data_IF_758118813326
#
_entry.id   IF_758118813326
#
_cell.length_a   1.000
_cell.length_b   1.000
_cell.length_c   1.000
_cell.angle_alpha   90.00
_cell.angle_beta   90.00
_cell.angle_gamma   90.00
#
_symmetry.space_group_name_H-M   'P 1'
#
loop_
_entity.id
_entity.type
_entity.pdbx_description
1 polymer ?
#
# COMPACT_ATOMS: atom_id res chain seq x y z
N UNK A 1 7.93 -1.53 27.05
CA UNK A 1 7.26 -1.90 25.70
C UNK A 1 7.30 -1.17 24.47
N UNK A 2 7.40 -1.44 23.05
CA UNK A 2 7.71 -0.72 22.07
C UNK A 2 6.12 -0.19 20.82
N UNK A 3 5.86 0.73 20.55
CA UNK A 3 5.18 1.15 19.98
C UNK A 3 5.74 1.42 18.43
N UNK A 4 5.44 0.65 17.56
CA UNK A 4 5.69 1.59 16.09
C UNK A 4 4.02 1.86 15.76
N UNK A 5 4.33 3.12 14.47
CA UNK A 5 3.07 4.19 13.55
C UNK A 5 3.62 3.62 12.43
N UNK A 6 3.05 2.87 11.31
CA UNK A 6 3.79 2.77 10.01
C UNK A 6 2.28 3.06 9.15
N UNK A 7 2.70 4.13 8.32
CA UNK A 7 1.62 4.41 7.14
C UNK A 7 1.33 3.86 5.89
N UNK A 8 -0.12 3.73 5.69
CA UNK A 8 -0.30 3.04 4.23
C UNK A 8 -0.15 4.09 3.13
N UNK A 9 -0.67 3.68 1.70
CA UNK A 9 -0.18 4.14 0.88
C UNK A 9 -1.30 4.35 -0.16
N UNK A 10 -0.91 5.37 -1.28
CA UNK A 10 -1.93 5.45 -2.06
C UNK A 10 -1.18 5.44 -3.51
N UNK A 11 -0.99 4.57 -4.74
CA UNK A 11 -0.43 4.21 -5.70
C UNK A 11 -1.13 5.12 -7.17
N UNK A 12 -0.55 6.04 -7.45
CA UNK A 12 -1.12 6.84 -8.16
C UNK A 12 -0.80 6.24 -9.87
N UNK A 13 0.53 5.81 -10.41
CA UNK A 13 0.57 5.21 -11.69
C UNK A 13 1.62 3.84 -11.23
N UNK A 14 1.72 3.36 -12.38
CA UNK A 14 2.80 2.20 -12.39
C UNK A 14 2.82 0.96 -11.17
N UNK A 15 1.28 0.85 -10.82
CA UNK A 15 1.04 -0.55 -10.56
C UNK A 15 0.87 -1.59 -11.22
N UNK A 16 1.23 -2.82 -10.70
CA UNK A 16 1.33 -3.96 -11.44
C UNK A 16 2.80 -3.91 -12.18
N UNK A 17 3.48 -2.79 -12.49
CA UNK A 17 5.32 -3.04 -12.67
C UNK A 17 6.40 -3.12 -12.04
N UNK A 18 5.42 -3.64 -10.41
CA UNK A 18 6.56 -3.84 -9.17
C UNK A 18 6.80 -5.31 -8.77
N UNK A 19 6.27 -6.01 -9.67
CA UNK A 19 5.85 -7.74 -9.65
C UNK A 19 7.71 -7.89 -10.09
N UNK A 20 8.09 -9.13 -9.68
CA UNK A 20 9.49 -9.48 -9.93
C UNK A 20 9.13 -9.98 -11.27
N UNK A 21 8.30 -10.29 -11.50
CA UNK A 21 7.94 -11.40 -12.67
C UNK A 21 8.09 -10.14 -13.51
N UNK A 22 7.75 -8.91 -13.88
CA UNK A 22 7.95 -7.69 -14.58
C UNK A 22 8.68 -7.06 -14.74
N UNK A 23 9.03 -6.40 -13.28
CA UNK A 23 10.43 -5.66 -13.55
C UNK A 23 11.78 -6.29 -13.53
N UNK A 24 12.31 -7.36 -12.99
CA UNK A 24 13.31 -8.39 -13.71
C UNK A 24 13.90 -8.05 -15.01
N UNK A 25 13.09 -7.87 -15.48
CA UNK A 25 13.33 -8.42 -17.37
C UNK A 25 12.80 -6.89 -17.62
N UNK A 26 11.87 -6.16 -17.37
CA UNK A 26 11.64 -4.29 -18.30
C UNK A 26 11.73 -3.34 -17.46
N UNK A 27 12.25 -3.63 -16.28
CA UNK A 27 11.70 -2.93 -15.44
C UNK A 27 10.90 -2.34 -14.97
N UNK A 28 11.01 -1.55 -13.70
CA UNK A 28 9.51 -0.89 -13.26
C UNK A 28 9.57 0.22 -12.55
N UNK A 29 8.71 0.73 -12.44
CA UNK A 29 8.47 2.34 -12.25
C UNK A 29 7.07 2.35 -11.36
N UNK A 30 6.96 3.43 -10.27
CA UNK A 30 6.03 3.11 -9.57
C UNK A 30 5.69 4.94 -9.07
N UNK A 31 5.15 5.33 -9.09
CA UNK A 31 4.27 6.97 -8.21
C UNK A 31 3.60 6.87 -7.19
N UNK A 32 3.83 6.60 -6.00
CA UNK A 32 2.62 6.60 -4.64
C UNK A 32 3.08 7.71 -3.84
N UNK A 33 2.38 8.06 -2.86
CA UNK A 33 2.42 8.50 -1.63
C UNK A 33 1.72 7.53 -0.43
N UNK A 34 2.49 8.11 0.76
CA UNK A 34 1.94 7.59 1.86
C UNK A 34 0.54 8.44 2.06
N UNK A 35 -0.03 8.27 2.82
CA UNK A 35 -0.93 8.97 3.72
C UNK A 35 -1.00 8.82 5.26
N UNK A 36 -1.53 9.81 5.37
CA UNK A 36 -2.19 9.81 7.68
C UNK A 36 -3.11 8.52 7.77
N UNK A 37 -2.83 7.44 7.48
CA UNK A 37 -3.66 6.32 7.88
C UNK A 37 -2.36 5.18 8.19
N UNK A 38 -2.96 4.85 9.75
CA UNK A 38 -1.93 3.97 9.98
C UNK A 38 -2.10 2.32 11.00
N UNK A 39 -0.93 1.79 10.58
CA UNK A 39 -1.25 0.34 11.40
C UNK A 39 -0.20 0.96 12.67
N UNK A 40 -0.21 1.10 14.13
CA UNK A 40 0.00 0.62 14.97
C UNK A 40 0.31 -0.79 15.47
N UNK A 41 1.30 -0.96 15.98
CA UNK A 41 2.31 -2.47 16.55
C UNK A 41 2.43 -2.51 17.75
N UNK A 42 2.17 -2.76 19.31
CA UNK A 42 2.84 -2.40 20.60
C UNK A 42 3.25 -3.77 20.66
N UNK A 43 4.62 -3.81 20.96
CA UNK A 43 5.31 -5.27 21.48
C UNK A 43 5.78 -4.59 22.73
N UNK A 44 5.66 -6.08 23.33
CA UNK A 44 6.24 -6.10 24.30
C UNK A 44 6.78 -7.75 24.92
N UNK A 45 8.00 -7.47 25.99
CA UNK A 45 8.02 -9.08 26.54
C UNK A 45 6.99 -9.53 27.41
N UNK A 46 6.99 -11.00 26.96
CA UNK A 46 5.37 -11.78 27.67
C UNK A 46 6.04 -11.78 29.43
N UNK A 47 5.37 -11.13 30.27
CA UNK A 47 5.41 -11.88 31.53
C UNK A 47 5.26 -12.93 31.71
N UNK A 48 6.83 -13.16 32.92
CA UNK A 48 7.13 -14.45 33.19
C UNK A 48 6.10 -15.39 34.25
N UNK A 49 5.36 -14.88 34.60
CA UNK A 49 3.61 -15.22 35.36
C UNK A 49 2.91 -15.58 34.43
N UNK A 50 2.91 -15.66 32.93
CA UNK A 50 1.83 -15.53 31.81
C UNK A 50 2.38 -17.28 31.53
N UNK A 51 0.49 -17.77 31.49
CA UNK A 51 0.02 -18.95 31.33
C UNK A 51 0.65 -19.66 29.61
N UNK A 52 0.84 -18.15 29.04
CA UNK A 52 1.48 -18.46 27.58
C UNK A 52 2.47 -18.07 27.13
N UNK A 53 3.67 -17.98 26.20
CA UNK A 53 4.69 -17.43 25.67
C UNK A 53 4.41 -16.27 24.38
N UNK A 54 2.90 -16.60 23.81
CA UNK A 54 2.89 -15.56 22.76
C UNK A 54 1.46 -15.19 23.15
N UNK A 55 1.01 -14.15 22.70
CA UNK A 55 -0.33 -13.41 23.13
C UNK A 55 -0.46 -12.58 21.91
N UNK A 56 -1.12 -12.37 20.46
CA UNK A 56 -1.42 -11.67 19.59
C UNK A 56 -2.82 -11.75 18.92
N UNK A 57 -2.87 -10.16 19.50
CA UNK A 57 -4.58 -9.51 18.88
C UNK A 57 -4.00 -8.84 18.01
N UNK A 58 -5.16 -8.93 17.19
CA UNK A 58 -5.53 -8.41 16.13
C UNK A 58 -7.29 -8.59 15.20
N UNK A 59 -8.07 -8.70 14.29
CA UNK A 59 -9.36 -9.26 14.33
C UNK A 59 -9.73 -10.50 15.18
N UNK A 60 -8.40 -11.37 15.90
CA UNK A 60 -8.40 -12.34 16.66
C UNK A 60 -7.61 -12.40 17.94
N UNK A 61 -7.59 -13.21 18.75
CA UNK A 61 -6.86 -12.75 19.81
C UNK A 61 -6.32 -14.52 19.67
N UNK A 62 -4.78 -14.74 20.03
CA UNK A 62 -4.08 -16.10 20.10
C UNK A 62 -3.13 -15.96 21.05
N UNK A 63 -2.98 -17.33 21.76
CA UNK A 63 -2.27 -17.50 23.09
C UNK A 63 -1.78 -18.75 23.07
N UNK A 64 -0.71 -18.48 22.55
CA UNK A 64 0.50 -20.11 21.93
C UNK A 64 1.83 -20.42 23.11
N UNK A 65 1.79 -21.35 23.59
CA UNK A 65 2.91 -21.61 23.98
C UNK A 65 4.11 -22.01 23.22
N UNK A 66 3.87 -22.42 22.42
CA UNK A 66 5.24 -22.78 21.16
C UNK A 66 4.89 -21.50 20.06
N UNK A 67 6.40 -21.21 19.17
CA UNK A 67 6.24 -20.57 18.27
C UNK A 67 5.23 -21.16 16.96
N UNK A 68 5.47 -22.27 16.70
CA UNK A 68 4.52 -23.36 16.07
C UNK A 68 2.70 -22.82 15.76
N UNK A 69 2.54 -22.38 17.22
CA UNK A 69 1.34 -22.88 17.35
C UNK A 69 0.93 -21.13 16.83
N UNK A 70 1.58 -20.07 16.50
CA UNK A 70 1.00 -19.18 16.06
C UNK A 70 0.51 -19.07 14.72
N UNK A 71 -0.72 -18.85 14.66
CA UNK A 71 -1.46 -18.80 13.35
C UNK A 71 -1.09 -18.30 12.38
N UNK A 72 -0.85 -16.54 12.79
CA UNK A 72 -0.71 -15.42 12.38
C UNK A 72 0.51 -15.65 11.36
N UNK A 73 0.44 -15.72 9.74
CA UNK A 73 1.92 -16.38 9.41
C UNK A 73 3.45 -15.27 9.25
N UNK A 74 2.88 -13.63 8.95
CA UNK A 74 3.84 -12.80 8.87
C UNK A 74 4.28 -12.75 10.52
N UNK A 75 3.71 -12.60 11.39
CA UNK A 75 4.07 -12.35 12.97
C UNK A 75 5.12 -13.75 13.42
N UNK A 76 4.38 -15.15 13.00
CA UNK A 76 5.61 -16.27 13.23
C UNK A 76 6.68 -16.49 12.04
N UNK A 77 6.85 -16.08 11.23
CA UNK A 77 7.92 -15.63 10.16
C UNK A 77 8.89 -14.42 10.51
N UNK A 78 8.27 -13.16 10.76
CA UNK A 78 9.12 -12.22 11.43
C UNK A 78 10.15 -13.23 13.19
N UNK A 79 9.47 -13.22 13.96
CA UNK A 79 9.96 -13.82 15.22
C UNK A 79 11.06 -14.64 15.24
N UNK A 80 10.76 -15.96 14.04
CA UNK A 80 11.55 -17.15 13.59
C UNK A 80 13.00 -16.63 12.73
N UNK A 81 12.52 -15.30 11.85
CA UNK A 81 13.68 -14.47 10.91
C UNK A 81 14.61 -13.85 11.88
N UNK A 82 13.69 -13.07 12.77
CA UNK A 82 15.07 -12.33 14.05
C UNK A 82 16.12 -13.18 15.07
N UNK A 83 15.07 -14.47 15.05
CA UNK A 83 15.40 -15.08 16.62
C UNK A 83 15.47 -15.33 17.43
N UNK A 84 14.39 -14.52 17.96
CA UNK A 84 13.68 -13.78 19.22
C UNK A 84 13.22 -14.63 20.65
N UNK A 85 14.27 -15.23 21.12
CA UNK A 85 14.57 -15.89 22.31
C UNK A 85 13.52 -16.30 23.30
N UNK A 86 12.75 -14.76 23.50
CA UNK A 86 12.13 -15.09 24.81
C UNK A 86 10.25 -14.97 23.86
N UNK A 87 8.92 -15.08 24.90
CA UNK A 87 7.91 -14.63 24.29
C UNK A 87 7.44 -13.19 24.29
N UNK A 88 6.48 -13.33 23.51
CA UNK A 88 6.08 -11.75 22.96
C UNK A 88 4.34 -11.65 22.85
N UNK A 89 4.00 -10.10 23.66
CA UNK A 89 2.60 -9.84 23.03
C UNK A 89 2.80 -8.90 22.35
N UNK A 90 1.78 -8.98 21.60
CA UNK A 90 1.50 -8.09 19.84
C UNK A 90 0.55 -7.76 19.62
N UNK A 91 0.11 -6.27 19.83
CA UNK A 91 -1.29 -6.05 19.29
C UNK A 91 -1.22 -4.81 18.33
N UNK A 92 -1.95 -5.25 17.62
CA UNK A 92 -2.44 -4.66 16.17
C UNK A 92 -3.67 -4.05 16.24
N UNK A 93 -3.29 -2.34 15.44
CA UNK A 93 -4.99 -1.14 15.40
C UNK A 93 -4.61 -1.06 14.45
N UNK A 94 -5.20 -0.76 13.55
CA UNK A 94 -5.67 -0.12 11.96
C UNK A 94 -6.46 0.97 11.77
N UNK A 95 -6.20 1.65 11.48
CA UNK A 95 -6.96 2.79 11.41
C UNK A 95 -7.86 2.77 9.93
N UNK A 96 -7.64 1.47 9.10
CA UNK A 96 -8.43 1.05 7.88
C UNK A 96 -8.61 -0.58 8.22
N UNK A 97 -9.72 -0.86 7.16
CA UNK A 97 -9.66 -2.39 7.11
C UNK A 97 -8.50 -2.91 6.52
N UNK A 98 -8.30 -3.91 6.93
CA UNK A 98 -7.20 -4.73 6.28
C UNK A 98 -7.94 -5.50 5.13
N UNK A 99 -6.75 -5.51 3.70
CA UNK A 99 -7.03 -5.99 2.64
C UNK A 99 -8.01 -5.06 1.69
N UNK A 100 -7.69 -3.80 1.69
CA UNK A 100 -8.59 -2.95 0.90
C UNK A 100 -7.65 -2.42 -0.25
N UNK A 101 -6.56 -3.11 -0.43
CA UNK A 101 -5.38 -2.34 -1.61
C UNK A 101 -4.84 -1.22 -1.33
N UNK A 102 -4.67 -0.63 -0.31
CA UNK A 102 -3.91 0.15 0.19
C UNK A 102 -2.89 0.03 0.60
N UNK A 103 -2.10 -1.27 0.84
CA UNK A 103 -0.64 -1.65 1.21
C UNK A 103 -0.92 -2.33 2.74
N UNK A 104 -2.03 -2.43 3.26
CA UNK A 104 -1.90 -2.75 4.78
C UNK A 104 -1.29 -4.12 5.03
N UNK A 105 -0.97 -5.22 4.66
CA UNK A 105 -0.42 -5.72 4.57
C UNK A 105 1.12 -5.95 4.96
N UNK A 106 1.92 -5.34 3.97
CA UNK A 106 3.37 -4.71 3.61
C UNK A 106 3.40 -3.91 4.74
N UNK A 107 2.67 -2.83 5.26
CA UNK A 107 2.70 -1.84 5.77
C UNK A 107 2.46 -2.57 7.50
N UNK A 108 1.56 -3.57 7.90
CA UNK A 108 2.33 -4.33 8.84
C UNK A 108 3.33 -4.84 9.39
N UNK A 109 4.01 -5.63 7.62
CA UNK A 109 4.90 -6.48 8.10
C UNK A 109 6.49 -5.39 8.26
N UNK A 110 6.70 -4.15 7.98
CA UNK A 110 7.46 -3.03 8.11
C UNK A 110 7.02 -2.87 9.26
N UNK A 111 6.05 -2.57 9.81
CA UNK A 111 6.22 -1.81 11.29
C UNK A 111 6.45 -2.68 12.37
N UNK A 112 6.23 -4.16 12.05
CA UNK A 112 6.45 -5.08 13.14
C UNK A 112 8.00 -5.58 13.08
N UNK A 113 8.57 -5.66 11.84
CA UNK A 113 9.72 -5.63 11.98
C UNK A 113 10.40 -4.25 12.54
N UNK A 114 10.25 -3.23 12.62
CA UNK A 114 10.66 -2.03 13.08
C UNK A 114 10.59 -2.39 14.36
N UNK A 115 9.33 -2.24 15.09
CA UNK A 115 9.14 -3.15 16.35
C UNK A 115 9.46 -3.81 16.94
N UNK A 116 10.25 -5.09 16.21
CA UNK A 116 10.76 -5.78 16.80
C UNK A 116 12.37 -5.78 16.86
N UNK A 117 13.07 -5.17 15.86
CA UNK A 117 14.54 -4.17 16.11
C UNK A 117 14.42 -3.34 17.59
N UNK A 118 13.86 -2.83 17.39
CA UNK A 118 13.47 -1.58 18.84
C UNK A 118 13.41 -2.32 20.01
N UNK A 119 12.90 -3.37 20.27
CA UNK A 119 12.67 -4.11 21.45
C UNK A 119 13.81 -4.85 21.08
N UNK A 120 14.63 -5.08 20.31
CA UNK A 120 15.91 -6.15 20.65
C UNK A 120 16.87 -5.02 20.19
N UNK A 121 17.05 -3.78 20.71
CA UNK A 121 17.84 -2.82 21.20
C UNK A 121 18.75 -2.55 19.39
N UNK A 122 18.14 -3.08 18.56
CA UNK A 122 19.21 -2.76 17.27
C UNK A 122 18.67 -1.76 16.03
N UNK A 123 19.44 -0.89 15.88
CA UNK A 123 19.37 0.14 14.67
C UNK A 123 18.96 -0.41 13.34
N UNK A 124 18.21 -0.25 12.83
CA UNK A 124 17.60 -0.87 11.70
C UNK A 124 17.34 0.68 10.28
N UNK A 125 17.94 0.43 9.01
CA UNK A 125 17.74 1.28 8.25
C UNK A 125 16.11 1.36 7.58
N UNK A 126 15.95 2.17 6.70
CA UNK A 126 14.74 2.37 5.88
C UNK A 126 14.61 1.13 4.71
N UNK A 127 16.02 1.05 4.32
CA UNK A 127 16.11 0.11 3.47
C UNK A 127 15.98 -1.12 3.89
N UNK A 128 16.68 -1.75 4.87
CA UNK A 128 17.01 -2.85 5.61
C UNK A 128 15.47 -3.63 5.51
N UNK A 129 14.84 -2.47 6.71
CA UNK A 129 12.90 -2.67 7.12
C UNK A 129 12.59 -3.38 5.56
N UNK A 130 12.68 -2.11 4.28
CA UNK A 130 11.80 -2.79 3.01
C UNK A 130 12.26 -4.28 2.48
N UNK A 131 13.69 -4.60 2.89
CA UNK A 131 13.84 -5.63 2.09
C UNK A 131 13.78 -6.83 2.67
N UNK A 132 14.24 -6.62 4.10
CA UNK A 132 13.58 -7.88 4.78
C UNK A 132 11.69 -8.00 4.88
N UNK A 133 11.02 -7.25 4.65
CA UNK A 133 9.67 -7.13 4.52
C UNK A 133 9.56 -7.94 3.58
N UNK A 134 10.11 -7.69 2.42
CA UNK A 134 9.52 -8.19 0.55
C UNK A 134 10.46 -9.72 1.32
N UNK A 135 11.75 -9.96 1.93
CA UNK A 135 11.97 -11.41 1.77
C UNK A 135 10.79 -11.65 2.83
N UNK A 136 10.83 -11.83 3.50
CA UNK A 136 9.56 -12.64 4.55
C UNK A 136 8.32 -12.53 3.98
N UNK A 137 7.95 -11.17 2.80
CA UNK A 137 6.29 -11.71 2.46
C UNK A 137 6.27 -12.62 0.85
N UNK A 138 7.61 -12.19 0.07
CA UNK A 138 7.96 -13.38 -0.93
C UNK A 138 8.56 -14.41 -0.57
N UNK A 139 9.68 -14.34 0.06
CA UNK A 139 10.55 -16.18 0.16
C UNK A 139 9.67 -16.86 1.05
N UNK A 140 9.92 -16.22 2.35
CA UNK A 140 9.46 -17.13 3.72
C UNK A 140 7.85 -17.54 3.49
N UNK A 141 6.79 -16.84 2.82
CA UNK A 141 5.43 -16.91 2.89
C UNK A 141 4.90 -17.56 1.68
N UNK A 142 6.27 -17.17 0.44
CA UNK A 142 5.99 -17.47 -0.64
C UNK A 142 4.33 -16.71 -1.01
N UNK A 143 4.49 -15.46 -0.59
CA UNK A 143 2.82 -14.38 -1.36
C UNK A 143 3.07 -13.81 -2.42
N UNK A 144 2.47 -13.90 -3.56
CA UNK A 144 2.67 -13.10 -4.79
C UNK A 144 2.64 -11.63 -4.86
N UNK A 145 3.03 -11.07 -4.50
CA UNK A 145 3.31 -9.61 -3.75
C UNK A 145 4.44 -8.53 -4.68
N UNK A 146 3.80 -7.46 -4.76
CA UNK A 146 5.09 -6.08 -5.49
C UNK A 146 5.93 -6.23 -4.61
N UNK A 147 7.00 -5.32 -4.95
CA UNK A 147 7.59 -4.74 -3.86
C UNK A 147 7.26 -3.36 -3.43
N UNK A 148 6.32 -2.74 -4.01
CA UNK A 148 5.97 -1.10 -3.74
C UNK A 148 5.63 -0.37 -2.33
N UNK A 149 4.75 -1.94 -2.16
CA UNK A 149 4.03 -1.58 -0.38
C UNK A 149 5.02 -1.39 0.67
N UNK A 150 6.15 -2.36 0.50
CA UNK A 150 7.20 -2.45 1.58
C UNK A 150 8.12 -1.59 1.85
N UNK A 151 8.28 -0.40 0.22
CA UNK A 151 8.72 0.10 0.15
C UNK A 151 8.38 1.80 0.61
N UNK A 152 7.30 1.93 0.42
CA UNK A 152 6.09 3.14 0.50
C UNK A 152 6.18 3.28 2.27
N UNK A 153 5.66 1.91 3.14
CA UNK A 153 5.65 1.73 4.28
C UNK A 153 7.28 2.15 5.33
N UNK A 154 7.89 1.89 4.40
CA UNK A 154 9.38 2.13 4.82
C UNK A 154 9.86 3.46 4.95
N UNK A 155 9.54 4.07 3.95
CA UNK A 155 10.49 5.18 3.24
C UNK A 155 8.94 6.61 3.73
N UNK A 156 8.03 5.97 3.56
CA UNK A 156 6.81 7.42 3.54
C UNK A 156 6.72 7.94 2.65
N UNK A 157 5.90 9.36 3.00
CA UNK A 157 6.29 10.64 1.37
C UNK A 157 5.73 10.06 0.12
N UNK A 158 5.70 10.96 -0.67
CA UNK A 158 5.40 11.40 -2.25
C UNK A 158 6.48 10.53 -2.86
N UNK A 159 6.56 9.42 -3.16
CA UNK A 159 7.99 8.97 -4.10
C UNK A 159 7.71 8.42 -5.44
N UNK A 160 8.96 8.90 -5.97
CA UNK A 160 9.40 7.90 -7.68
C UNK A 160 9.91 6.51 -6.82
N UNK A 161 9.18 5.87 -7.32
CA UNK A 161 9.98 4.11 -7.27
C UNK A 161 10.52 3.81 -8.68
N UNK A 162 11.81 3.14 -8.78
CA UNK A 162 12.54 2.47 -9.58
C UNK A 162 12.73 0.91 -9.44
N UNK A 163 12.51 0.58 -10.15
CA UNK A 163 12.52 -0.97 -9.71
C UNK A 163 13.41 -2.20 -10.74
N UNK A 164 14.54 -2.56 -10.68
CA UNK A 164 15.44 -3.11 -11.56
C UNK A 164 15.53 -4.61 -10.85
N UNK A 165 16.16 -5.90 -11.07
CA UNK A 165 16.70 -7.11 -10.90
C UNK A 165 17.55 -6.81 -9.59
N UNK A 166 17.95 -6.19 -9.71
CA UNK A 166 19.31 -6.27 -8.26
C UNK A 166 19.19 -4.51 -7.72
N UNK A 167 18.59 -4.07 -8.02
CA UNK A 167 18.24 -2.23 -7.57
C UNK A 167 16.45 -1.88 -7.23
N UNK A 168 16.34 -1.60 -5.88
CA UNK A 168 15.19 -1.15 -5.30
C UNK A 168 15.56 0.44 -4.79
N UNK A 169 15.18 1.22 -5.87
CA UNK A 169 15.17 2.96 -5.82
C UNK A 169 14.01 3.48 -5.55
N UNK A 170 14.36 4.17 -4.36
CA UNK A 170 13.14 5.72 -3.60
C UNK A 170 13.68 6.99 -4.11
N UNK A 171 13.32 7.59 -5.11
CA UNK A 171 13.61 8.41 -5.07
C UNK A 171 12.19 10.03 -4.62
N UNK A 172 12.10 10.66 -3.19
CA UNK A 172 11.36 11.27 -3.33
C UNK A 172 11.14 12.20 -4.23
N UNK A 173 9.95 13.07 -4.44
CA UNK A 173 9.54 13.91 -5.20
C UNK A 173 9.74 15.30 -4.93
N UNK A 174 10.48 16.09 -5.28
CA UNK A 174 10.45 16.90 -4.87
C UNK A 174 9.63 18.29 -5.81
N UNK A 175 8.47 18.80 -5.26
CA UNK A 175 7.81 19.46 -5.31
C UNK A 175 7.30 20.95 -4.12
N UNK A 176 6.25 21.73 -5.18
CA UNK A 176 6.33 23.07 -3.60
C UNK A 176 5.49 22.40 -3.21
N UNK A 177 4.77 23.37 -1.75
CA UNK A 177 4.10 22.90 -0.78
C UNK A 177 2.65 22.77 -1.53
N UNK A 178 2.72 24.16 -2.14
CA UNK A 178 1.43 24.41 -3.00
C UNK A 178 1.12 23.72 -3.93
N UNK A 179 1.85 22.90 -4.65
CA UNK A 179 1.82 22.02 -5.59
C UNK A 179 1.34 20.50 -4.62
N UNK A 180 2.21 20.20 -3.89
CA UNK A 180 1.58 19.03 -2.81
C UNK A 180 0.06 19.29 -2.55
N UNK A 181 0.01 20.12 -1.78
CA UNK A 181 -1.34 20.55 -1.43
C UNK A 181 -2.56 21.08 -2.11
N UNK A 182 -2.55 21.46 -3.32
CA UNK A 182 -2.97 21.25 -4.71
C UNK A 182 -3.55 20.08 -5.26
N UNK A 183 -2.41 19.03 -5.38
CA UNK A 183 -2.97 17.54 -5.65
C UNK A 183 -3.34 16.94 -4.53
N UNK A 184 -3.26 16.95 -3.07
CA UNK A 184 -3.66 16.86 -2.27
C UNK A 184 -5.37 16.57 -2.44
N UNK A 185 -5.39 18.62 -2.39
CA UNK A 185 -7.29 18.60 -2.03
C UNK A 185 -7.78 18.43 -3.15
N UNK A 186 -7.50 17.93 -4.47
CA UNK A 186 -8.16 17.62 -5.29
C UNK A 186 -8.77 15.79 -5.24
N UNK A 187 -8.12 15.50 -4.44
CA UNK A 187 -8.33 14.02 -3.62
C UNK A 187 -9.24 13.42 -2.67
N UNK A 188 -10.27 12.39 -3.35
CA UNK A 188 -11.41 12.26 -2.90
C UNK A 188 -11.16 10.44 -2.20
N UNK A 189 -11.08 9.80 -1.13
CA UNK A 189 -11.48 8.36 -1.03
C UNK A 189 -12.18 7.95 -0.47
N UNK A 190 -13.10 7.06 -1.29
CA UNK A 190 -14.22 6.51 -0.77
C UNK A 190 -13.90 4.47 -0.68
N UNK A 191 -14.56 4.03 0.30
CA UNK A 191 -14.45 2.55 0.99
C UNK A 191 -15.75 2.08 0.03
N UNK A 192 -15.23 0.94 -1.20
CA UNK A 192 -16.58 0.43 -1.75
C UNK A 192 -17.16 -0.72 -0.60
N UNK A 193 -17.17 -0.72 0.41
CA UNK A 193 -17.69 -1.86 1.32
C UNK A 193 -17.40 -3.20 0.76
N UNK A 194 -16.11 -3.67 -0.04
CA UNK A 194 -15.90 -4.76 -0.59
C UNK A 194 -14.52 -5.19 -0.11
N UNK A 195 -14.11 -5.99 0.57
CA UNK A 195 -12.87 -6.67 0.83
C UNK A 195 -12.57 -7.77 -0.32
N UNK A 196 -11.68 -7.78 -0.68
CA UNK A 196 -10.89 -9.35 -1.40
C UNK A 196 -9.63 -9.46 -1.20
N UNK A 197 -9.34 -11.03 -1.23
CA UNK A 197 -8.37 -11.41 -1.05
C UNK A 197 -7.83 -11.43 -2.75
N UNK A 198 -6.41 -10.57 -2.51
CA UNK A 198 -5.77 -9.98 -3.53
C UNK A 198 -5.64 -11.32 -4.81
N UNK A 199 -5.06 -12.26 -3.83
CA UNK A 199 -4.50 -13.51 -4.17
C UNK A 199 -4.87 -13.97 -5.89
N UNK A 200 -6.19 -14.16 -5.84
CA UNK A 200 -6.57 -14.21 -7.02
C UNK A 200 -6.88 -13.46 -8.80
N UNK A 201 -6.77 -12.57 -8.19
CA UNK A 201 -6.67 -11.58 -9.39
C UNK A 201 -4.75 -11.15 -9.64
N UNK A 202 -4.13 -11.19 -8.54
CA UNK A 202 -2.48 -11.33 -8.35
C UNK A 202 -2.20 -12.61 -9.10
N UNK A 203 -2.70 -13.95 -8.87
CA UNK A 203 -2.13 -15.08 -10.03
C UNK A 203 -2.80 -14.88 -11.32
N UNK A 204 -4.04 -14.46 -11.81
CA UNK A 204 -3.87 -14.08 -13.22
C UNK A 204 -2.90 -13.35 -14.05
N UNK A 205 -3.14 -12.17 -13.00
CA UNK A 205 -1.87 -10.68 -13.65
C UNK A 205 -0.57 -11.69 -13.71
N UNK A 206 0.57 -12.32 -13.01
CA UNK A 206 1.36 -13.07 -12.45
C UNK A 206 1.19 -13.34 -14.03
N UNK A 207 0.55 -14.59 -14.25
CA UNK A 207 0.97 -15.73 -15.45
C UNK A 207 0.47 -15.08 -16.66
N UNK A 208 -0.71 -14.02 -16.96
CA UNK A 208 -0.53 -13.13 -18.07
C UNK A 208 1.22 -12.36 -18.59
N UNK A 209 1.50 -11.74 -17.45
CA UNK A 209 3.15 -11.25 -17.43
C UNK A 209 3.93 -12.51 -18.05
N UNK A 210 4.54 -13.34 -17.37
CA UNK A 210 4.96 -14.69 -17.53
C UNK A 210 4.60 -15.09 -19.26
N UNK A 211 3.45 -15.21 -19.33
CA UNK A 211 3.09 -15.28 -20.71
C UNK A 211 3.23 -13.86 -21.82
N UNK A 212 3.91 -13.10 -21.71
CA UNK A 212 4.01 -11.68 -22.07
C UNK A 212 2.49 -11.29 -22.87
N UNK A 213 1.29 -11.48 -22.66
CA UNK A 213 0.23 -11.49 -22.82
C UNK A 213 -0.39 -9.98 -23.00
N UNK A 214 0.07 -9.21 -21.53
CA UNK A 214 -0.41 -8.27 -20.87
C UNK A 214 1.17 -6.75 -20.71
N UNK A 215 2.36 -7.24 -21.52
CA UNK A 215 3.51 -6.74 -20.98
C UNK A 215 3.61 -5.31 -22.24
N UNK A 216 2.45 -4.73 -22.76
CA UNK A 216 2.15 -4.21 -23.49
C UNK A 216 1.16 -2.87 -22.73
N UNK A 217 0.54 -3.37 -22.12
CA UNK A 217 -0.48 -2.30 -21.21
C UNK A 217 0.18 -2.04 -19.89
N UNK A 218 0.88 -2.83 -19.21
CA UNK A 218 2.37 -2.99 -18.17
C UNK A 218 3.38 -1.98 -18.59
N UNK A 219 3.77 -1.80 -19.99
CA UNK A 219 4.48 -0.88 -20.28
C UNK A 219 3.84 0.40 -20.30
N UNK A 220 2.64 0.42 -20.86
CA UNK A 220 2.31 2.05 -20.53
C UNK A 220 1.57 2.88 -19.52
N UNK A 221 1.51 2.09 -18.28
CA UNK A 221 1.16 1.54 -17.02
C UNK A 221 2.42 2.48 -16.38
N UNK A 222 3.47 1.73 -16.44
CA UNK A 222 4.73 2.13 -16.42
C UNK A 222 4.65 3.80 -17.02
N UNK A 223 4.56 3.67 -18.03
CA UNK A 223 5.11 5.16 -19.03
C UNK A 223 4.52 6.57 -18.16
N UNK A 224 3.48 6.30 -17.56
CA UNK A 224 2.72 6.84 -17.53
C UNK A 224 2.53 7.45 -15.86
N UNK A 225 3.73 6.67 -15.54
CA UNK A 225 4.64 7.17 -14.11
C UNK A 225 5.21 8.36 -14.32
N UNK A 226 6.41 8.45 -15.72
CA UNK A 226 7.09 9.87 -16.04
C UNK A 226 6.00 10.98 -16.65
N UNK A 227 4.70 10.32 -17.60
CA UNK A 227 3.73 11.44 -17.54
C UNK A 227 3.24 12.34 -16.09
N UNK A 228 2.74 11.79 -15.16
CA UNK A 228 2.60 11.84 -13.95
C UNK A 228 3.42 12.46 -13.08
N UNK A 229 4.95 12.33 -13.07
CA UNK A 229 5.85 13.17 -12.76
C UNK A 229 6.50 14.51 -13.38
N UNK A 230 6.05 14.65 -14.54
CA UNK A 230 6.26 15.51 -15.44
C UNK A 230 4.99 16.86 -15.31
N UNK A 231 3.98 16.27 -14.98
CA UNK A 231 2.81 17.04 -14.33
C UNK A 231 2.81 17.87 -12.73
N UNK A 232 3.44 17.16 -12.32
CA UNK A 232 3.35 17.76 -10.78
C UNK A 232 5.00 18.52 -10.62
N UNK A 233 6.03 17.80 -11.75
CA UNK A 233 7.21 18.82 -11.19
C UNK A 233 7.24 20.58 -11.86
N UNK A 234 6.11 20.21 -13.29
CA UNK A 234 6.08 21.51 -14.06
C UNK A 234 4.91 22.38 -13.24
N UNK A 235 5.04 23.38 -12.63
CA UNK A 235 4.03 24.21 -12.08
C UNK A 235 3.13 24.95 -13.02
N UNK A 236 3.76 25.07 -14.39
CA UNK A 236 2.93 25.77 -15.45
C UNK A 236 1.59 24.55 -15.88
N UNK A 237 1.89 23.30 -16.15
CA UNK A 237 0.57 22.05 -16.06
C UNK A 237 -0.42 22.14 -15.36
N UNK A 238 -1.26 22.41 -15.64
CA UNK A 238 -2.38 22.03 -15.21
C UNK A 238 -2.65 21.52 -14.61
N UNK A 239 -2.94 20.88 -13.08
CA UNK A 239 -3.12 20.13 -12.49
C UNK A 239 -4.41 19.08 -12.96
N UNK A 240 -5.45 19.31 -13.25
CA UNK A 240 -6.25 18.61 -14.08
C UNK A 240 -5.55 17.48 -14.70
N UNK A 241 -5.11 17.35 -15.41
CA UNK A 241 -4.10 16.63 -16.25
C UNK A 241 -3.78 15.48 -15.33
N UNK A 242 -3.39 15.41 -14.12
CA UNK A 242 -2.99 14.42 -13.71
C UNK A 242 -4.29 13.72 -13.08
N UNK A 243 -5.48 14.13 -13.07
CA UNK A 243 -6.42 13.65 -12.59
C UNK A 243 -7.14 12.70 -14.27
N UNK A 244 -6.76 13.42 -15.39
CA UNK A 244 -6.91 12.77 -16.81
C UNK A 244 -6.00 11.64 -16.93
N UNK A 245 -5.07 11.86 -16.12
CA UNK A 245 -4.14 10.47 -16.63
C UNK A 245 -4.49 9.81 -15.65
N UNK A 246 -4.98 9.54 -14.53
CA UNK A 246 -5.46 8.58 -13.80
C UNK A 246 -6.59 8.03 -14.23
N UNK A 247 -7.48 8.64 -15.05
CA UNK A 247 -8.77 7.89 -15.93
C UNK A 247 -8.19 7.20 -16.59
N UNK A 248 -6.78 7.68 -17.89
CA UNK A 248 -6.27 6.69 -18.36
C UNK A 248 -6.02 5.23 -17.95
N UNK A 249 -5.34 5.76 -16.75
CA UNK A 249 -4.59 4.56 -16.24
C UNK A 249 -5.24 3.30 -15.33
N UNK A 250 -6.49 3.79 -15.06
CA UNK A 250 -7.92 3.35 -14.46
C UNK A 250 -8.23 2.00 -15.70
N UNK A 251 -8.49 3.09 -16.81
CA UNK A 251 -8.88 2.39 -18.32
C UNK A 251 -8.14 1.26 -18.61
N UNK A 252 -6.94 1.58 -18.70
CA UNK A 252 -5.80 0.44 -19.05
C UNK A 252 -5.63 -0.54 -17.98
N UNK A 253 -5.35 -0.30 -16.47
CA UNK A 253 -5.78 -1.49 -15.43
C UNK A 253 -7.03 -2.29 -15.64
N UNK A 254 -7.91 -1.97 -16.42
CA UNK A 254 -8.94 -2.98 -16.38
C UNK A 254 -9.06 -3.82 -17.56
N UNK A 255 -8.04 -3.47 -18.29
CA UNK A 255 -7.74 -4.53 -19.33
C UNK A 255 -6.77 -5.81 -19.24
N UNK A 256 -5.59 -5.79 -17.84
CA UNK A 256 -5.14 -6.54 -17.49
C UNK A 256 -5.36 -7.85 -16.79
N UNK A 257 -7.19 -7.77 -16.20
CA UNK A 257 -7.51 -8.64 -15.79
C UNK A 257 -9.16 -8.58 -15.80
N UNK A 258 -10.78 -9.59 -16.19
CA UNK A 258 -11.56 -9.04 -15.80
C UNK A 258 -12.04 -9.29 -14.53
N UNK A 259 -10.89 -9.59 -13.64
CA UNK A 259 -11.24 -9.70 -12.23
C UNK A 259 -10.92 -8.09 -11.25
N UNK A 260 -10.30 -7.42 -12.14
CA UNK A 260 -10.05 -6.00 -11.34
C UNK A 260 -10.85 -5.19 -11.47
N UNK A 261 -12.12 -5.50 -12.18
CA UNK A 261 -13.50 -4.33 -12.00
C UNK A 261 -14.91 -5.18 -12.13
N UNK A 262 -15.90 -4.92 -12.41
CA UNK A 262 -17.28 -5.65 -11.64
C UNK A 262 -18.14 -4.57 -11.90
N UNK A 263 -19.26 -5.05 -12.67
CA UNK A 263 -20.47 -4.05 -12.80
C UNK A 263 -20.85 -2.75 -11.47
N UNK A 264 -20.15 -3.36 -10.22
CA UNK A 264 -20.93 -2.35 -9.25
C UNK A 264 -19.96 -1.57 -9.38
N UNK A 265 -18.36 -2.01 -9.32
CA UNK A 265 -17.14 -1.18 -8.91
C UNK A 265 -17.23 0.07 -10.41
N UNK A 266 -17.78 -0.71 -11.44
CA UNK A 266 -18.15 0.41 -12.82
C UNK A 266 -19.14 1.40 -12.58
N UNK A 267 -19.74 0.66 -12.20
CA UNK A 267 -21.25 1.94 -11.32
C UNK A 267 -20.91 3.12 -10.72
N UNK A 268 -20.15 2.92 -9.32
CA UNK A 268 -19.41 3.34 -8.72
C UNK A 268 -18.81 4.85 -9.55
N UNK A 269 -17.99 4.05 -10.70
CA UNK A 269 -16.61 4.63 -11.46
C UNK A 269 -17.32 5.81 -12.31
N UNK A 270 -18.49 5.32 -12.35
CA UNK A 270 -19.66 6.38 -13.70
C UNK A 270 -20.28 7.18 -12.88
N UNK A 271 -20.75 6.95 -11.54
CA UNK A 271 -21.39 7.60 -10.42
C UNK A 271 -20.92 9.40 -10.55
N UNK A 272 -19.46 8.70 -9.97
CA UNK A 272 -18.16 9.55 -9.39
C UNK A 272 -17.55 10.80 -10.88
N UNK A 273 -17.85 10.26 -12.03
CA UNK A 273 -17.51 10.98 -13.16
C UNK A 273 -18.47 11.59 -13.98
N UNK A 274 -19.95 11.16 -13.46
CA UNK A 274 -21.20 11.99 -14.35
C UNK A 274 -20.84 13.41 -13.24
N UNK A 275 -20.91 13.28 -11.76
CA UNK A 275 -20.85 13.89 -10.99
C UNK A 275 -19.71 15.46 -10.75
N UNK A 276 -18.51 14.79 -11.62
CA UNK A 276 -17.68 15.62 -12.36
C UNK A 276 -15.98 15.41 -11.15
N UNK A 277 -15.84 14.33 -10.68
CA UNK A 277 -14.91 13.73 -11.22
C UNK A 277 -13.66 13.66 -12.58
N UNK A 278 -12.83 14.07 -12.44
CA UNK A 278 -11.77 14.38 -13.55
C UNK A 278 -11.01 12.54 -14.00
N UNK A 279 -10.83 12.03 -13.15
CA UNK A 279 -10.48 10.82 -13.04
C UNK A 279 -10.56 10.32 -12.12
N UNK A 280 -9.89 8.56 -11.37
CA UNK A 280 -9.94 8.01 -10.66
C UNK A 280 -9.58 6.31 -11.13
N UNK A 281 -9.21 5.81 -9.84
CA UNK A 281 -8.81 4.62 -9.99
C UNK A 281 -9.03 3.68 -8.14
N UNK A 282 -9.19 2.15 -8.73
CA UNK A 282 -9.38 1.59 -7.90
C UNK A 282 -7.85 0.72 -7.54
N UNK A 283 -7.62 1.44 -5.66
CA UNK A 283 -6.44 1.46 -5.06
C UNK A 283 -6.02 -0.67 -4.76
N UNK A 284 -5.08 -0.85 -4.96
CA UNK A 284 -4.47 -2.36 -5.01
C UNK A 284 -4.37 -2.94 -6.12
N UNK A 285 -4.52 -4.85 -5.77
CA UNK A 285 -4.70 -5.24 -6.95
C UNK A 285 -6.25 -5.34 -7.73
N UNK A 286 -7.38 -4.74 -7.62
CA UNK A 286 -8.41 -4.86 -7.94
C UNK A 286 -9.48 -5.80 -7.20
N UNK A 287 -10.65 -5.55 -7.76
CA UNK A 287 -11.77 -6.57 -7.12
C UNK A 287 -12.55 -6.15 -5.70
N UNK A 288 -12.11 -4.77 -5.21
CA UNK A 288 -13.01 -3.97 -4.11
C UNK A 288 -11.81 -3.17 -3.27
N UNK A 289 -11.86 -2.59 -2.36
CA UNK A 289 -11.22 -1.78 -1.36
C UNK A 289 -11.67 -0.46 -1.37
N UNK A 290 -10.18 0.60 -2.02
CA UNK A 290 -11.08 2.19 -1.77
C UNK A 290 -10.78 2.31 -3.54
N UNK A 291 -11.42 3.55 -3.57
CA UNK A 291 -11.37 4.29 -5.13
C UNK A 291 -10.52 5.74 -4.63
N UNK A 292 -9.72 6.00 -5.40
CA UNK A 292 -9.31 7.09 -4.98
C UNK A 292 -9.91 8.15 -5.99
N UNK A 293 -10.60 9.06 -6.15
CA UNK A 293 -10.88 10.18 -7.20
C UNK A 293 -9.92 11.44 -7.26
N UNK A 294 -9.82 11.87 -8.42
CA UNK A 294 -9.63 13.25 -8.60
C UNK A 294 -10.71 13.70 -8.66
N UNK A 295 -11.03 14.86 -7.84
CA UNK A 295 -12.30 16.20 -7.58
C UNK A 295 -11.59 17.05 -7.37
N UNK A 296 -11.71 18.28 -8.63
CA UNK A 296 -11.88 19.72 -8.48
C UNK A 296 -12.63 19.95 -7.34
N UNK A 297 -11.90 21.02 -6.26
CA UNK A 297 -12.83 21.51 -4.87
C UNK A 297 -14.57 22.01 -5.25
N UNK A 298 -14.57 22.48 -6.25
CA UNK A 298 -15.67 23.01 -6.36
C UNK A 298 -17.01 22.05 -7.07
N UNK A 299 -16.58 20.67 -7.10
CA UNK A 299 -17.31 19.58 -7.45
C UNK A 299 -17.12 18.34 -6.80
N UNK A 300 -16.18 18.71 -5.44
CA UNK A 300 -16.70 17.51 -4.19
C UNK A 300 -17.75 17.44 -3.46
N UNK A 301 -18.97 18.32 -3.31
CA UNK A 301 -20.05 18.21 -2.99
C UNK A 301 -20.90 17.00 -3.51
N UNK A 302 -20.73 17.89 -4.85
CA UNK A 302 -21.80 17.07 -6.15
C UNK A 302 -21.35 15.08 -6.09
N UNK A 303 -19.80 14.81 -6.13
CA UNK A 303 -19.51 13.67 -6.14
C UNK A 303 -19.78 13.37 -4.67
N UNK A 304 -19.63 13.71 -3.85
CA UNK A 304 -19.87 13.22 -2.16
C UNK A 304 -21.96 13.25 -2.12
N UNK A 305 -22.22 14.03 -2.66
CA UNK A 305 -23.98 13.79 -2.84
C UNK A 305 -23.84 12.09 -4.05
N UNK A 306 -23.25 11.97 -4.96
CA UNK A 306 -23.18 11.08 -6.08
C UNK A 306 -23.18 9.10 -5.65
N UNK A 307 -22.19 9.89 -4.61
CA UNK A 307 -21.77 8.62 -3.79
C UNK A 307 -21.77 8.38 -2.09
N UNK A 308 -22.74 8.84 -2.19
CA UNK A 308 -23.50 8.73 -0.61
C UNK A 308 -23.85 7.53 0.03
N UNK A 309 -23.75 6.42 -0.68
CA UNK A 309 -24.04 5.47 -0.05
C UNK A 309 -22.78 4.55 0.47
N UNK A 310 -21.77 5.14 0.01
CA UNK A 310 -20.30 4.88 0.25
C UNK A 310 -19.65 5.47 1.48
N UNK A 311 -18.76 5.42 2.14
CA UNK A 311 -17.86 5.85 3.48
C UNK A 311 -16.73 6.47 2.86
N UNK A 312 -17.12 7.66 2.55
CA UNK A 312 -15.68 8.53 1.74
C UNK A 312 -14.66 8.83 3.48
N UNK A 313 -13.38 8.79 3.27
CA UNK A 313 -12.37 8.64 3.97
C UNK A 313 -11.87 9.65 3.96
N UNK A 314 -11.24 10.72 4.87
CA UNK A 314 -10.68 12.12 5.19
C UNK A 314 -9.61 10.80 4.90
N UNK A 315 -8.06 11.86 4.42
CA UNK A 315 -6.88 11.76 4.04
C UNK A 315 -6.20 12.83 4.19
N UNK A 316 -5.10 12.97 4.64
CA UNK A 316 -3.79 13.58 4.51
C UNK A 316 -2.52 12.98 3.68
N UNK A 317 -1.50 13.75 3.14
CA UNK A 317 -0.58 13.02 2.72
C UNK A 317 0.48 13.26 4.02
N UNK A 318 1.06 11.96 4.39
CA UNK A 318 1.95 11.54 5.46
C UNK A 318 3.40 11.60 4.72
N UNK A 319 4.35 12.39 5.41
CA UNK A 319 6.12 12.40 4.59
C UNK A 319 6.48 11.43 5.39
N UNK A 320 6.65 10.75 6.61
CA UNK A 320 7.02 10.10 7.22
C UNK A 320 6.97 8.65 6.76
N UNK A 321 7.75 7.48 6.75
CA UNK A 321 7.44 6.22 7.33
C UNK A 321 7.24 5.51 8.43
N UNK A 322 7.70 3.81 8.40
CA UNK A 322 7.50 3.73 10.01
C UNK A 322 8.50 4.13 10.76
N UNK A 323 7.91 4.40 12.10
CA UNK A 323 8.28 5.26 13.59
C UNK A 323 8.61 4.02 14.86
N UNK A 324 8.93 4.58 15.21
CA UNK A 324 8.63 4.41 17.22
C UNK A 324 8.60 5.24 17.15
N UNK A 325 7.29 5.47 17.57
CA UNK A 325 6.47 6.37 18.60
C UNK A 325 6.43 6.15 20.14
N UNK A 326 6.86 5.21 20.78
CA UNK A 326 7.16 4.59 22.62
C UNK A 326 8.05 3.72 22.07
N UNK A 327 8.93 4.12 23.96
CA UNK A 327 10.06 3.20 24.15
C UNK A 327 9.37 3.42 25.63
N UNK A 328 9.69 2.17 26.13
CA UNK A 328 10.16 2.31 27.83
C UNK A 328 10.38 0.80 28.07
#
# INVERSE_FOLDING_TARGET
MIISKTPVRVSFFGGGTDYPDYFKIYGGSVLSTTIDKYIYITVMKTNVFSDFKYRISYSRLETCKTLEEIEHPVVRAAIQHMNIPYGLEINIISDLPARTGIGSSSSFTVGLLHALYALTGKMVSKKQLAEEAIYIEQVLLQERVGVQDQLAAAYGSLNHMIFRENNLQVNPVIISKERKKLLESNLMMFYTGLSRYASVILEEQVKKTQDKTINTELKDIRDMVDEGLSILCDTDKDINQFGTLLHKGWMKKKTLSSAISNNFLDEIYEKAMNAGAIGGKLLGAGGGGFFVFFVPPQKQDEVRAALSDLNEVGFGFEDDGTRIIHIS
#
